data_IF_312153479370
#
_entry.id   IF_312153479370
#
_cell.length_a   1.000
_cell.length_b   1.000
_cell.length_c   1.000
_cell.angle_alpha   90.00
_cell.angle_beta   90.00
_cell.angle_gamma   90.00
#
_symmetry.space_group_name_H-M   'P 1'
#
loop_
_entity.id
_entity.type
_entity.pdbx_description
1 polymer ?
#
# COMPACT_ATOMS: atom_id res chain seq x y z
N UNK A 1 9.53 -14.02 11.13
CA UNK A 1 9.44 -13.85 9.86
C UNK A 1 8.20 -12.98 9.84
N UNK A 2 7.92 -11.58 9.21
CA UNK A 2 6.92 -10.88 9.48
C UNK A 2 6.26 -11.17 7.61
N UNK A 3 4.89 -11.49 7.64
CA UNK A 3 4.67 -11.54 5.89
C UNK A 3 4.46 -10.20 5.66
N UNK A 4 4.70 -10.26 4.17
CA UNK A 4 4.56 -8.87 3.39
C UNK A 4 3.03 -8.42 3.63
N UNK A 5 2.15 -9.02 4.13
CA UNK A 5 0.81 -8.28 4.13
C UNK A 5 0.57 -8.09 5.73
N UNK A 6 1.21 -8.39 6.23
CA UNK A 6 1.40 -7.75 7.85
C UNK A 6 1.71 -6.40 8.50
N UNK A 7 3.00 -6.25 7.36
CA UNK A 7 3.93 -5.07 7.59
C UNK A 7 2.62 -3.90 6.49
N UNK A 8 2.14 -4.51 5.45
CA UNK A 8 1.37 -3.55 4.70
C UNK A 8 -0.04 -3.29 5.72
N UNK A 9 -1.02 -4.22 6.38
CA UNK A 9 -1.70 -3.98 7.05
C UNK A 9 -0.94 -3.10 8.33
N UNK A 10 -0.40 -3.27 9.57
CA UNK A 10 -0.29 -2.20 10.32
C UNK A 10 0.20 -0.78 9.94
N UNK A 11 0.90 -0.67 8.36
CA UNK A 11 1.00 0.06 8.00
C UNK A 11 -0.30 1.19 7.63
N UNK A 12 -1.26 0.42 6.95
CA UNK A 12 -2.90 1.07 6.72
C UNK A 12 -3.31 1.53 7.99
N UNK A 13 -2.89 0.53 9.33
CA UNK A 13 -3.47 0.82 10.65
C UNK A 13 -3.32 2.00 10.94
N UNK A 14 -2.19 2.39 10.61
CA UNK A 14 -1.09 3.36 11.23
C UNK A 14 -1.87 4.92 10.18
N UNK A 15 -2.68 4.46 9.33
CA UNK A 15 -3.40 5.55 8.32
C UNK A 15 -4.69 5.90 9.27
N UNK A 16 -4.96 7.68 9.11
CA UNK A 16 -5.60 7.93 9.32
C UNK A 16 -6.74 7.58 8.56
N UNK A 17 -8.71 7.82 8.80
CA UNK A 17 -9.23 7.51 7.95
C UNK A 17 -9.24 8.80 6.50
N UNK A 18 -8.98 9.49 6.66
CA UNK A 18 -8.66 10.69 5.49
C UNK A 18 -7.51 10.20 4.68
N UNK A 19 -6.25 9.68 5.24
CA UNK A 19 -5.39 9.50 4.52
C UNK A 19 -5.53 8.06 3.76
N UNK A 20 -5.92 7.12 4.18
CA UNK A 20 -6.81 5.74 3.58
C UNK A 20 -7.61 5.88 2.72
N UNK A 21 -8.29 6.99 2.68
CA UNK A 21 -9.15 7.21 1.60
C UNK A 21 -8.22 8.36 0.36
N UNK A 22 -7.11 8.79 0.83
CA UNK A 22 -6.49 9.40 -0.34
C UNK A 22 -5.41 7.85 -1.00
N UNK A 23 -4.90 7.42 -0.15
CA UNK A 23 -4.47 6.04 -0.03
C UNK A 23 -5.06 4.95 -1.42
N UNK A 24 -6.44 5.00 -1.32
CA UNK A 24 -7.41 4.07 -1.87
C UNK A 24 -7.35 5.09 -3.02
N UNK A 25 -7.57 6.63 -3.37
CA UNK A 25 -7.49 7.55 -4.43
C UNK A 25 -6.26 6.98 -5.46
N UNK A 26 -5.15 7.02 -4.76
CA UNK A 26 -4.03 6.58 -5.62
C UNK A 26 -4.09 5.31 -6.08
N UNK A 27 -4.51 4.43 -5.81
CA UNK A 27 -4.24 3.01 -6.07
C UNK A 27 -5.20 2.99 -7.17
N UNK A 28 -6.28 3.68 -7.74
CA UNK A 28 -7.18 3.43 -9.02
C UNK A 28 -6.68 4.50 -9.72
N UNK A 29 -5.45 5.33 -9.79
CA UNK A 29 -5.54 6.23 -10.50
C UNK A 29 -4.83 6.01 -11.57
N UNK A 30 -4.70 6.27 -12.91
CA UNK A 30 -3.82 5.27 -13.79
C UNK A 30 -2.67 6.65 -14.05
N UNK A 31 -1.97 6.01 -14.40
CA UNK A 31 -0.55 6.59 -14.44
C UNK A 31 0.34 7.15 -13.55
N UNK A 32 -0.23 7.29 -12.17
CA UNK A 32 0.20 7.78 -11.55
C UNK A 32 1.47 6.97 -10.51
N UNK A 33 1.45 5.49 -10.86
CA UNK A 33 2.02 4.26 -10.03
C UNK A 33 3.40 4.02 -11.56
N UNK A 34 3.77 4.99 -11.97
CA UNK A 34 5.08 4.18 -12.65
C UNK A 34 4.77 3.49 -13.51
N UNK A 35 3.18 3.40 -14.17
CA UNK A 35 3.43 2.37 -15.39
C UNK A 35 2.44 1.14 -14.36
N UNK A 36 2.41 0.96 -13.22
CA UNK A 36 1.68 0.05 -12.43
C UNK A 36 0.24 0.19 -13.16
N UNK A 37 -0.99 -1.22 -13.02
CA UNK A 37 -2.24 -1.16 -13.23
C UNK A 37 -2.96 -0.21 -12.37
N UNK A 38 -3.89 0.65 -12.29
CA UNK A 38 -4.46 0.88 -11.31
C UNK A 38 -5.72 -0.25 -10.83
N UNK A 39 -6.15 -0.13 -9.57
CA UNK A 39 -6.94 -0.74 -9.43
C UNK A 39 -9.19 -0.43 -9.32
N UNK A 40 -9.32 -1.09 -9.75
CA UNK A 40 -10.88 -1.00 -9.86
C UNK A 40 -11.25 0.37 -8.80
N UNK A 41 -12.04 1.26 -9.10
CA UNK A 41 -12.64 2.25 -8.63
C UNK A 41 -13.35 1.06 -7.41
N UNK A 42 -14.35 0.68 -8.42
CA UNK A 42 -15.46 -0.32 -7.51
C UNK A 42 -15.17 -1.09 -6.80
N UNK A 43 -13.93 -1.50 -6.45
CA UNK A 43 -13.50 -2.26 -5.72
C UNK A 43 -12.99 -2.16 -4.31
N UNK A 44 -12.33 -0.51 -4.52
CA UNK A 44 -11.82 0.06 -2.96
C UNK A 44 -12.83 0.48 -2.60
N UNK A 45 -13.93 1.67 -3.06
CA UNK A 45 -15.24 1.72 -2.58
C UNK A 45 -15.55 1.53 -0.96
N UNK A 46 -15.37 0.48 -1.34
CA UNK A 46 -16.20 -0.50 -0.11
C UNK A 46 -15.23 -1.12 0.62
N UNK A 47 -14.22 -1.48 0.48
CA UNK A 47 -12.76 -1.92 1.15
C UNK A 47 -12.69 -1.67 2.16
N UNK A 48 -12.54 -2.67 3.52
CA UNK A 48 -11.46 -2.08 4.52
C UNK A 48 -10.03 -2.29 4.68
N UNK A 49 -8.90 -2.27 5.35
CA UNK A 49 -7.97 -1.96 5.48
C UNK A 49 -7.66 -3.53 5.28
N UNK A 50 -8.07 -4.84 5.32
CA UNK A 50 -7.72 -5.92 5.24
C UNK A 50 -8.04 -6.24 3.67
N UNK A 51 -8.85 -6.08 3.55
CA UNK A 51 -9.47 -5.91 1.73
C UNK A 51 -8.27 -5.03 0.96
N UNK A 52 -8.03 -3.96 1.09
CA UNK A 52 -7.42 -2.82 0.51
C UNK A 52 -5.68 -3.74 0.77
N UNK A 53 -5.31 -4.45 1.55
CA UNK A 53 -3.75 -5.09 1.11
C UNK A 53 -4.02 -6.34 0.62
N UNK A 54 -4.82 -6.86 0.79
CA UNK A 54 -5.36 -8.28 -0.65
C UNK A 54 -5.92 -7.67 -1.75
N UNK A 55 -6.17 -6.84 -2.24
CA UNK A 55 -6.52 -6.30 -3.55
C UNK A 55 -4.78 -5.48 -3.80
N UNK A 56 -4.10 -5.01 -3.21
CA UNK A 56 -2.85 -4.62 -3.65
C UNK A 56 -1.81 -6.31 -3.42
N UNK A 57 -2.01 -6.77 -2.84
CA UNK A 57 -1.50 -8.18 -2.98
C UNK A 57 -1.01 -8.85 -4.39
N UNK A 58 -2.33 -9.10 -4.46
CA UNK A 58 -3.36 -9.49 -5.63
C UNK A 58 -2.62 -9.05 -7.18
N UNK A 59 -2.93 -7.31 -7.07
CA UNK A 59 -2.62 -6.67 -8.16
C UNK A 59 -1.14 -6.45 -8.38
N UNK A 60 -0.31 -6.74 -7.50
CA UNK A 60 0.83 -5.85 -7.84
C UNK A 60 2.09 -7.02 -7.06
N UNK A 61 1.51 -8.16 -6.37
CA UNK A 61 2.39 -9.51 -6.06
C UNK A 61 3.74 -8.53 -5.52
N UNK A 62 4.92 -8.93 -5.81
CA UNK A 62 5.84 -8.30 -5.43
C UNK A 62 6.80 -7.41 -5.75
N UNK A 63 5.63 -6.38 -6.16
CA UNK A 63 5.76 -4.62 -6.45
C UNK A 63 4.95 -4.20 -5.50
N UNK A 64 4.31 -4.60 -4.55
CA UNK A 64 3.14 -3.96 -3.95
C UNK A 64 4.13 -3.26 -2.67
N UNK A 65 5.05 -3.37 -1.97
CA UNK A 65 5.82 -3.00 -1.34
C UNK A 65 6.49 -1.25 -2.44
N UNK A 66 6.93 -1.55 -3.37
CA UNK A 66 7.22 -0.61 -4.25
C UNK A 66 5.97 0.73 -4.58
N UNK A 67 4.74 0.08 -4.80
CA UNK A 67 3.72 0.90 -5.23
C UNK A 67 3.23 1.17 -3.57
N UNK A 68 3.00 0.60 -2.47
CA UNK A 68 2.93 1.54 -0.90
C UNK A 68 3.27 2.34 -0.92
N UNK A 69 4.91 2.30 -1.11
CA UNK A 69 5.76 3.31 -0.46
C UNK A 69 5.32 4.36 -1.69
N UNK A 70 5.21 4.35 -2.68
CA UNK A 70 4.96 5.23 -3.29
C UNK A 70 3.70 6.10 -3.41
N UNK A 71 2.62 5.55 -2.96
CA UNK A 71 1.38 6.03 -2.40
C UNK A 71 1.61 6.86 -0.84
N UNK A 72 2.67 6.38 -0.26
CA UNK A 72 2.25 6.81 1.29
C UNK A 72 3.57 8.01 1.34
N UNK A 73 4.35 8.20 -0.16
CA UNK A 73 4.95 9.21 -0.32
C UNK A 73 4.22 10.32 -1.21
N UNK A 74 3.23 10.29 -1.97
CA UNK A 74 2.45 11.50 -2.45
C UNK A 74 0.97 11.76 -1.20
N UNK A 75 0.98 10.77 -0.29
CA UNK A 75 -0.22 11.26 0.46
C UNK A 75 0.71 12.12 1.86
N UNK A 76 1.99 12.15 1.90
CA UNK A 76 2.94 13.02 2.86
C UNK A 76 3.10 12.12 4.22
N UNK A 77 2.68 10.72 4.23
CA UNK A 77 3.27 9.88 5.30
C UNK A 77 4.18 9.41 5.11
N UNK A 78 5.40 10.06 4.55
CA UNK A 78 6.68 9.24 4.75
C UNK A 78 7.29 8.90 5.76
N UNK A 79 6.79 8.67 7.17
CA UNK A 79 7.42 8.52 8.36
C UNK A 79 7.06 6.82 8.63
N UNK A 80 6.32 6.43 7.84
CA UNK A 80 5.43 4.93 8.09
C UNK A 80 6.71 4.27 6.71
N UNK A 81 7.29 5.17 6.11
CA UNK A 81 8.40 4.14 5.05
C UNK A 81 8.92 3.42 5.66
N UNK A 82 9.37 3.62 6.61
CA UNK A 82 10.71 3.00 7.79
C UNK A 82 9.77 1.16 7.94
N UNK A 83 8.58 1.13 8.33
CA UNK A 83 8.10 -0.05 8.59
C UNK A 83 8.16 -1.13 7.32
N UNK A 84 8.52 -0.66 6.11
CA UNK A 84 8.87 -1.26 5.17
C UNK A 84 10.84 -1.19 4.57
N UNK A 85 11.74 -0.60 5.71
CA UNK A 85 12.95 -1.06 5.30
C UNK A 85 13.47 -1.85 6.24
N UNK A 86 12.64 -2.58 7.40
CA UNK A 86 13.35 -3.57 7.86
C UNK A 86 12.76 -5.06 7.63
N UNK A 87 12.85 -4.97 6.31
CA UNK A 87 12.19 -6.05 5.88
C UNK A 87 13.05 -7.01 4.94
N UNK A 88 13.86 -6.12 4.64
CA UNK A 88 15.23 -6.55 3.92
C UNK A 88 16.48 -6.52 4.48
N UNK A 89 16.43 -6.95 5.91
CA UNK A 89 17.68 -7.38 6.65
C UNK A 89 17.79 -8.50 6.48
N UNK A 90 18.63 -9.08 5.40
CA UNK A 90 19.27 -10.36 4.93
C UNK A 90 19.66 -10.95 6.73
N UNK A 91 18.98 -12.29 6.76
CA UNK A 91 19.56 -13.27 7.48
C UNK A 91 21.20 -13.64 7.57
N UNK A 92 21.53 -13.34 8.63
CA UNK A 92 22.86 -13.67 8.83
C UNK A 92 23.37 -15.02 8.77
#
# INVERSE_FOLDING_TARGET
>A
MTTLTEVLLRTLEDLGAEDLKKFKWHLWQKGVLEGFPGIRKSRLENADREDTVDLMVQTYCINTIKVTKMVLVKINQNDLLDNFTDTISEPT
#
